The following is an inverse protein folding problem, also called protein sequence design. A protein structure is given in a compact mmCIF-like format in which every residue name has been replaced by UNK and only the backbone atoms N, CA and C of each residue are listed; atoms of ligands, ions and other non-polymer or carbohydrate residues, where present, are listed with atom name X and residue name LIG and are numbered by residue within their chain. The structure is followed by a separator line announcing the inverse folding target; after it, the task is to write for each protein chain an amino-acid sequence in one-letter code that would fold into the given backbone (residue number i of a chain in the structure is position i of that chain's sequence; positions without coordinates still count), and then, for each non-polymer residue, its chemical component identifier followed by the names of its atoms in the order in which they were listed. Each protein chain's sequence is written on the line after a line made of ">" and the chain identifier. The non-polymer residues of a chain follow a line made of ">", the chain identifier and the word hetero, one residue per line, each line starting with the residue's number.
data_IF_220229896838
#
_entry.id   IF_220229896838
#
_cell.length_a   1.000
_cell.length_b   1.000
_cell.length_c   1.000
_cell.angle_alpha   90.00
_cell.angle_beta   90.00
_cell.angle_gamma   90.00
#
_symmetry.space_group_name_H-M   'P 1'
#
loop_
_entity.id
_entity.type
_entity.pdbx_description
1 polymer ?
#
# COMPACT_ATOMS: atom_id res chain seq x y z
N UNK A 1 50.75 77.35 -28.01
CA UNK A 1 49.77 77.74 -26.94
C UNK A 1 48.72 76.02 -27.01
N UNK A 2 49.22 75.57 -25.85
CA UNK A 2 48.85 73.89 -26.20
C UNK A 2 47.18 73.74 -25.23
N UNK A 3 46.68 73.44 -26.02
CA UNK A 3 45.33 73.02 -25.85
C UNK A 3 45.58 71.30 -24.83
N UNK A 4 45.87 71.24 -23.60
CA UNK A 4 46.48 69.85 -22.57
C UNK A 4 44.89 69.62 -22.69
N UNK A 5 44.85 68.15 -23.86
CA UNK A 5 43.58 67.13 -23.64
C UNK A 5 43.33 66.76 -22.43
N UNK A 6 42.10 66.84 -22.16
CA UNK A 6 41.81 65.93 -20.78
C UNK A 6 41.04 64.80 -20.85
N UNK A 7 41.63 64.07 -21.64
CA UNK A 7 41.27 62.46 -21.94
C UNK A 7 41.82 61.26 -20.70
N UNK A 8 42.68 61.32 -20.32
CA UNK A 8 43.29 60.50 -18.61
C UNK A 8 41.84 60.49 -17.91
N UNK A 9 41.40 61.69 -17.56
CA UNK A 9 40.46 61.57 -16.85
C UNK A 9 38.94 61.01 -16.87
N UNK A 10 38.45 61.42 -17.81
CA UNK A 10 37.20 60.77 -18.80
C UNK A 10 37.10 59.45 -18.95
N UNK A 11 38.17 58.72 -19.30
CA UNK A 11 38.90 57.13 -19.55
C UNK A 11 39.12 56.41 -17.94
N UNK A 12 39.21 57.00 -17.06
CA UNK A 12 39.45 56.72 -15.85
C UNK A 12 38.10 56.54 -14.78
N UNK A 13 37.12 57.67 -15.19
CA UNK A 13 35.54 57.30 -14.98
C UNK A 13 34.74 56.67 -15.58
N UNK A 14 35.29 56.39 -17.00
CA UNK A 14 34.29 55.51 -17.45
C UNK A 14 34.55 53.65 -17.32
N UNK A 15 35.89 54.03 -16.62
CA UNK A 15 36.47 52.33 -16.24
C UNK A 15 35.37 52.28 -14.48
N UNK A 16 35.59 53.09 -13.78
CA UNK A 16 35.19 52.86 -12.19
C UNK A 16 33.72 52.76 -12.60
N UNK A 17 33.19 53.23 -13.32
CA UNK A 17 31.62 52.65 -13.72
C UNK A 17 31.21 51.90 -14.69
N UNK A 18 31.39 51.55 -15.12
CA UNK A 18 31.72 49.22 -15.47
C UNK A 18 32.22 48.70 -14.29
N UNK A 19 33.23 48.80 -13.59
CA UNK A 19 33.28 47.78 -11.97
C UNK A 19 32.04 48.02 -11.46
N UNK A 20 31.39 48.98 -10.96
CA UNK A 20 30.35 49.02 -10.19
C UNK A 20 28.93 48.57 -10.51
N UNK A 21 29.05 48.60 -11.92
CA UNK A 21 27.65 47.88 -12.84
C UNK A 21 27.18 46.06 -12.01
N UNK A 22 28.54 45.15 -12.20
CA UNK A 22 28.49 44.30 -12.19
C UNK A 22 28.46 43.82 -10.56
N UNK A 23 28.12 44.11 -9.58
CA UNK A 23 27.82 44.09 -7.80
C UNK A 23 26.55 43.90 -7.56
N UNK A 24 25.36 44.59 -8.01
CA UNK A 24 24.23 44.49 -8.75
C UNK A 24 23.33 43.28 -8.68
N UNK A 25 23.92 42.22 -8.97
CA UNK A 25 22.97 40.90 -9.10
C UNK A 25 22.23 40.56 -8.14
N UNK A 26 20.98 41.27 -7.69
CA UNK A 26 19.90 40.80 -6.97
C UNK A 26 20.81 38.85 -7.04
N UNK A 27 20.93 38.70 -6.21
CA UNK A 27 21.23 37.14 -5.67
C UNK A 27 19.54 37.22 -5.15
N UNK A 28 19.47 36.26 -6.42
CA UNK A 28 18.13 35.51 -6.44
C UNK A 28 17.92 34.57 -5.36
N UNK A 29 17.69 34.71 -4.05
CA UNK A 29 17.40 33.27 -3.78
C UNK A 29 16.26 32.73 -4.13
N UNK A 30 16.94 31.88 -4.62
CA UNK A 30 15.96 30.43 -4.54
C UNK A 30 15.38 30.27 -3.76
N UNK A 31 14.48 30.42 -3.46
CA UNK A 31 13.31 29.95 -2.21
C UNK A 31 12.89 28.55 -2.27
N UNK A 32 14.06 27.65 -1.95
CA UNK A 32 13.80 26.45 -2.38
C UNK A 32 12.09 26.44 -2.00
N UNK A 33 11.39 26.09 -3.22
CA UNK A 33 9.86 25.68 -3.48
C UNK A 33 9.32 24.88 -2.35
N UNK A 34 8.78 25.27 -1.95
CA UNK A 34 8.00 24.63 -0.48
C UNK A 34 7.57 23.33 -1.09
N UNK A 35 7.76 22.43 -0.42
CA UNK A 35 7.45 21.53 -0.62
C UNK A 35 6.37 21.06 -0.10
N UNK A 36 4.95 20.46 -0.52
CA UNK A 36 5.22 19.86 -2.07
C UNK A 36 4.52 20.99 -2.97
N UNK A 37 5.00 21.43 -4.22
CA UNK A 37 4.80 22.24 -4.90
C UNK A 37 4.15 21.90 -6.57
N UNK A 38 3.89 20.13 -6.29
CA UNK A 38 3.46 19.52 -7.30
C UNK A 38 2.56 18.40 -6.90
N UNK A 39 1.50 17.70 -7.53
CA UNK A 39 0.58 16.61 -6.93
C UNK A 39 1.35 15.05 -6.51
N UNK A 40 1.23 14.57 -5.12
CA UNK A 40 1.43 13.36 -4.52
C UNK A 40 0.94 12.90 -5.29
N UNK A 41 1.74 11.27 -5.54
CA UNK A 41 0.92 10.14 -6.07
C UNK A 41 1.22 8.86 -4.78
N UNK A 42 0.30 8.26 -4.14
CA UNK A 42 0.43 7.45 -3.81
C UNK A 42 0.11 5.96 -4.66
N UNK A 43 1.28 5.22 -4.50
CA UNK A 43 1.01 3.82 -5.35
C UNK A 43 0.77 2.49 -4.29
N UNK A 44 -0.67 2.35 -4.57
CA UNK A 44 -0.89 1.01 -3.58
C UNK A 44 -0.88 -0.50 -4.46
N UNK A 45 -0.10 -1.40 -3.76
CA UNK A 45 0.45 -2.32 -4.82
C UNK A 45 -0.99 -3.32 -4.58
N UNK A 46 -2.02 -3.24 -4.55
CA UNK A 46 -3.38 -4.19 -4.24
C UNK A 46 -4.62 -3.60 -5.33
N UNK A 47 -5.60 -4.16 -5.80
CA UNK A 47 -6.87 -3.47 -6.07
C UNK A 47 -7.11 -2.77 -5.39
N UNK A 48 -8.46 -2.05 -5.73
CA UNK A 48 -8.99 -1.15 -5.27
C UNK A 48 -10.18 -1.67 -4.29
N UNK A 49 -10.48 -1.27 -2.95
CA UNK A 49 -11.99 -1.92 -1.98
C UNK A 49 -10.70 -2.66 -1.44
N UNK A 50 -9.70 -2.69 -0.94
CA UNK A 50 -8.76 -3.67 0.07
C UNK A 50 -8.38 -2.35 1.35
N UNK A 51 -8.11 -3.09 2.79
CA UNK A 51 -7.72 -1.92 3.25
C UNK A 51 -6.16 -0.77 2.84
N UNK A 52 -5.81 -1.34 2.58
CA UNK A 52 -4.28 -0.55 1.74
C UNK A 52 -5.23 0.41 0.91
N UNK A 53 -5.98 0.24 0.16
CA UNK A 53 -6.46 1.32 -0.45
C UNK A 53 -7.45 2.30 -0.28
N UNK A 54 -8.25 1.90 1.42
CA UNK A 54 -8.88 2.76 1.96
C UNK A 54 -8.19 3.55 2.69
N UNK A 55 -6.35 2.69 3.20
CA UNK A 55 -5.58 4.27 4.10
C UNK A 55 -5.49 5.04 3.20
N UNK A 56 -4.63 4.83 1.64
CA UNK A 56 -4.22 5.31 1.09
C UNK A 56 -5.03 6.65 0.61
N UNK A 57 -6.61 6.28 0.46
CA UNK A 57 -7.87 7.49 -0.07
C UNK A 57 -7.68 8.32 1.71
N UNK A 58 -7.86 8.09 2.61
CA UNK A 58 -7.78 8.30 3.83
C UNK A 58 -6.66 9.41 3.65
N UNK A 59 -5.55 8.77 3.67
CA UNK A 59 -4.67 10.00 3.47
C UNK A 59 -4.52 10.88 2.58
N UNK A 60 -4.87 10.42 1.40
CA UNK A 60 -4.97 11.08 0.19
C UNK A 60 -5.67 12.49 0.52
N UNK A 61 -6.68 12.19 0.91
CA UNK A 61 -7.66 13.47 1.20
C UNK A 61 -7.28 14.26 2.66
N UNK A 62 -6.59 13.77 3.69
CA UNK A 62 -5.80 14.26 4.60
C UNK A 62 -5.02 15.26 4.17
N UNK A 63 -3.59 14.50 3.55
CA UNK A 63 -2.59 15.22 3.18
C UNK A 63 -2.60 16.37 1.58
N UNK A 64 -4.12 16.11 1.08
CA UNK A 64 -4.59 17.37 -0.28
C UNK A 64 -5.29 18.80 1.23
N UNK A 65 -6.14 18.10 1.83
CA UNK A 65 -6.52 19.29 2.93
C UNK A 65 -5.13 19.99 3.66
N UNK A 66 -3.87 19.06 4.36
CA UNK A 66 -2.52 20.11 4.89
C UNK A 66 -1.81 20.71 3.99
N UNK A 67 -1.64 20.45 2.83
CA UNK A 67 -1.12 20.37 1.94
C UNK A 67 -1.49 21.46 1.32
N UNK A 68 -2.62 21.76 0.32
CA UNK A 68 -3.34 22.26 -0.81
C UNK A 68 -3.17 21.59 -2.35
N UNK A 69 -2.09 20.58 -2.09
CA UNK A 69 -1.94 19.59 -3.30
C UNK A 69 -2.10 18.58 -3.41
N UNK A 70 -3.00 18.51 -4.83
CA UNK A 70 -3.80 17.10 -4.90
C UNK A 70 -2.96 15.63 -4.58
N UNK A 71 -3.51 14.93 -4.08
CA UNK A 71 -2.94 13.15 -3.71
C UNK A 71 -3.49 12.47 -4.76
N UNK A 72 -2.90 11.75 -5.11
CA UNK A 72 -3.34 11.04 -6.67
C UNK A 72 -3.13 9.89 -6.04
N UNK A 73 -4.31 8.53 -5.66
CA UNK A 73 -4.05 7.12 -5.51
C UNK A 73 -4.58 6.58 -7.02
N UNK A 74 -2.87 5.94 -6.89
CA UNK A 74 -2.57 4.74 -8.20
C UNK A 74 -2.62 3.59 -7.59
N UNK A 75 -3.93 2.99 -8.05
CA UNK A 75 -4.05 1.44 -7.65
C UNK A 75 -2.74 0.42 -8.82
N UNK A 76 -1.77 -0.31 -8.16
CA UNK A 76 -0.85 -1.18 -9.25
C UNK A 76 -0.66 -2.76 -9.16
N UNK A 77 -1.75 -3.54 -9.07
CA UNK A 77 -1.92 -4.75 -8.20
C UNK A 77 -0.76 -5.31 -9.11
N UNK A 78 -0.42 -6.40 -9.35
CA UNK A 78 -0.10 -7.83 -8.93
C UNK A 78 1.42 -8.71 -8.78
N UNK A 79 2.14 -9.60 -9.20
CA UNK A 79 2.61 -10.37 -8.65
C UNK A 79 3.07 -10.54 -7.49
N UNK A 80 1.94 -10.84 -6.64
CA UNK A 80 2.48 -10.65 -4.66
C UNK A 80 2.62 -8.91 -4.37
N UNK A 81 2.44 -7.99 -5.50
CA UNK A 81 2.70 -6.86 -5.10
C UNK A 81 4.16 -6.61 -5.17
N UNK A 82 4.52 -7.13 -6.39
CA UNK A 82 6.16 -6.51 -6.91
C UNK A 82 5.75 -5.17 -8.26
N UNK A 83 4.89 -5.96 -9.22
CA UNK A 83 4.79 -4.71 -9.75
C UNK A 83 4.40 -2.93 -9.09
N UNK A 84 3.72 -3.01 -8.24
CA UNK A 84 3.31 -1.63 -7.11
C UNK A 84 4.68 -1.26 -6.55
N UNK A 85 5.18 -2.35 -5.95
CA UNK A 85 6.41 -1.78 -5.15
C UNK A 85 7.73 -1.29 -5.92
N UNK A 86 7.50 -2.06 -7.43
CA UNK A 86 9.02 -1.47 -8.15
C UNK A 86 8.42 -0.25 -8.74
N UNK A 87 7.30 -0.04 -9.14
CA UNK A 87 6.92 1.20 -9.93
C UNK A 87 7.55 2.60 -8.48
N UNK A 88 7.19 2.04 -7.44
CA UNK A 88 7.90 3.00 -6.42
C UNK A 88 9.23 3.17 -6.29
N UNK A 89 9.96 2.09 -6.11
CA UNK A 89 11.59 2.00 -6.17
C UNK A 89 12.41 2.32 -7.37
N UNK A 90 11.69 2.40 -8.43
CA UNK A 90 12.34 2.96 -10.08
C UNK A 90 12.23 4.19 -9.92
N UNK A 91 11.09 5.12 -9.13
CA UNK A 91 10.99 6.58 -9.08
C UNK A 91 11.54 7.50 -8.20
N UNK A 92 11.87 8.79 -8.97
CA UNK A 92 12.99 9.72 -8.37
C UNK A 92 12.67 9.89 -6.96
N UNK A 93 13.59 9.89 -5.98
CA UNK A 93 13.37 9.90 -4.57
C UNK A 93 13.79 11.45 -3.72
N UNK A 94 12.20 11.94 -4.64
CA UNK A 94 12.11 13.33 -4.49
C UNK A 94 10.84 13.54 -3.28
N UNK A 95 10.00 12.54 -2.90
CA UNK A 95 9.19 12.43 -1.63
C UNK A 95 7.64 12.94 -2.40
N UNK A 96 7.53 12.68 -3.55
CA UNK A 96 6.33 12.73 -4.59
C UNK A 96 5.76 11.56 -5.18
N UNK A 97 6.38 10.27 -4.74
CA UNK A 97 5.74 9.13 -5.47
C UNK A 97 5.86 8.29 -3.76
N UNK A 98 4.96 7.85 -3.50
CA UNK A 98 4.82 7.24 -2.17
C UNK A 98 4.49 5.79 -2.60
N UNK A 99 4.69 4.74 -1.16
CA UNK A 99 4.55 3.25 -1.26
C UNK A 99 2.98 3.24 -0.39
N UNK A 100 1.86 2.58 -0.61
CA UNK A 100 1.14 2.07 0.34
C UNK A 100 1.01 0.63 0.09
N UNK A 101 1.38 -0.53 1.13
CA UNK A 101 1.47 -2.12 0.77
C UNK A 101 1.14 -2.48 2.40
N UNK A 102 1.02 -3.93 2.17
CA UNK A 102 1.25 -4.56 3.47
C UNK A 102 3.23 -5.07 4.24
N UNK A 103 2.87 -4.46 5.50
CA UNK A 103 4.94 -5.38 5.72
C UNK A 103 4.97 -6.61 5.45
N UNK A 104 3.96 -7.40 5.57
CA UNK A 104 3.94 -8.93 5.72
C UNK A 104 4.51 -9.44 3.93
N UNK A 105 3.59 -8.33 3.02
CA UNK A 105 4.03 -8.73 1.78
C UNK A 105 5.72 -8.37 1.08
N UNK A 106 6.07 -7.17 1.71
CA UNK A 106 7.46 -6.94 1.49
C UNK A 106 8.35 -7.64 2.10
N UNK A 107 7.95 -8.31 3.37
CA UNK A 107 9.38 -9.33 3.49
C UNK A 107 8.98 -10.74 3.46
N UNK A 108 7.45 -11.21 2.78
CA UNK A 108 7.36 -12.35 2.14
C UNK A 108 8.08 -12.39 0.70
N UNK A 109 8.09 -11.37 0.30
CA UNK A 109 8.37 -11.31 -1.39
C UNK A 109 10.49 -11.69 -1.38
N UNK A 110 11.05 -11.36 -0.35
CA UNK A 110 11.91 -11.77 0.03
C UNK A 110 12.63 -13.34 -0.25
N UNK A 111 11.30 -13.87 0.04
CA UNK A 111 11.63 -15.44 0.50
C UNK A 111 11.07 -15.92 -1.29
N UNK A 112 9.87 -15.57 -1.47
CA UNK A 112 9.01 -15.98 -2.10
C UNK A 112 9.69 -15.99 -3.77
N UNK A 113 10.51 -14.57 -3.86
CA UNK A 113 11.71 -14.70 -5.27
C UNK A 113 12.71 -14.75 -4.96
N UNK A 114 13.10 -15.17 -5.99
CA UNK A 114 15.09 -15.75 -6.19
C UNK A 114 15.83 -14.21 -6.62
N UNK A 115 14.69 -13.72 -7.49
CA UNK A 115 15.49 -12.06 -8.04
C UNK A 115 14.26 -11.16 -8.06
N UNK A 116 14.31 -10.33 -7.17
CA UNK A 116 13.50 -8.95 -7.30
C UNK A 116 14.04 -7.79 -8.03
N UNK A 117 12.96 -7.20 -8.91
CA UNK A 117 13.50 -5.97 -9.71
C UNK A 117 13.82 -4.80 -9.02
N UNK A 118 13.64 -4.76 -7.41
CA UNK A 118 14.19 -3.77 -6.75
C UNK A 118 14.63 -4.15 -5.18
N UNK A 119 15.36 -3.79 -4.74
CA UNK A 119 16.08 -3.40 -3.74
C UNK A 119 15.65 -2.96 -2.38
N UNK A 120 14.68 -3.67 -1.49
CA UNK A 120 13.89 -3.22 -0.10
C UNK A 120 14.94 -2.24 0.71
N UNK A 121 15.89 -2.41 0.93
CA UNK A 121 16.90 -1.66 1.93
C UNK A 121 17.95 -0.37 1.29
N UNK A 122 17.39 -0.23 0.06
CA UNK A 122 18.36 0.38 -0.69
C UNK A 122 17.31 1.49 -1.46
N UNK A 123 16.35 1.15 -2.01
CA UNK A 123 15.25 1.89 -2.84
C UNK A 123 14.25 2.23 -2.89
N UNK A 124 13.93 1.91 -0.86
CA UNK A 124 12.52 2.27 0.00
C UNK A 124 13.27 2.89 1.10
N UNK A 125 12.39 3.80 1.79
CA UNK A 125 12.31 4.63 3.01
C UNK A 125 11.67 4.12 3.86
N UNK A 126 11.37 3.31 4.89
CA UNK A 126 10.14 3.31 5.65
C UNK A 126 9.86 4.63 6.44
N UNK A 127 8.42 5.38 6.02
CA UNK A 127 7.64 6.71 6.83
C UNK A 127 7.19 6.29 7.97
N UNK A 128 5.89 5.63 7.61
CA UNK A 128 5.02 4.84 8.56
C UNK A 128 4.51 3.67 8.37
N UNK A 129 4.49 2.76 10.14
CA UNK A 129 3.76 1.85 10.33
C UNK A 129 2.35 1.83 10.67
N UNK A 130 0.98 1.24 9.97
CA UNK A 130 -0.34 1.67 10.49
C UNK A 130 -0.83 0.12 11.14
N UNK A 131 -1.08 0.12 12.22
CA UNK A 131 -1.46 -1.16 12.55
C UNK A 131 -2.79 -1.44 11.60
N UNK A 132 -2.94 -3.13 11.44
CA UNK A 132 -4.13 -3.24 10.99
C UNK A 132 -4.82 -4.24 12.33
N UNK A 133 -6.19 -3.90 12.27
CA UNK A 133 -7.12 -4.52 12.83
C UNK A 133 -7.06 -6.58 12.57
N UNK A 134 -7.85 -7.05 13.30
CA UNK A 134 -7.82 -8.27 13.25
C UNK A 134 -8.83 -9.00 11.87
N UNK A 135 -8.03 -10.16 11.08
CA UNK A 135 -9.01 -10.71 10.02
C UNK A 135 -9.82 -11.24 10.37
N UNK A 136 -10.92 -11.10 9.36
CA UNK A 136 -12.17 -11.58 9.59
C UNK A 136 -12.17 -13.04 8.87
N UNK A 137 -12.53 -14.05 9.18
CA UNK A 137 -12.74 -15.66 8.55
C UNK A 137 -13.93 -15.58 8.24
N UNK A 138 -14.31 -15.50 7.09
CA UNK A 138 -15.59 -15.45 6.37
C UNK A 138 -15.91 -16.89 5.65
N UNK A 139 -16.89 -17.29 5.60
CA UNK A 139 -17.58 -18.46 4.50
C UNK A 139 -19.00 -17.84 3.86
N UNK A 140 -19.35 -18.66 2.83
CA UNK A 140 -20.56 -18.32 2.60
C UNK A 140 -21.46 -18.87 3.31
N UNK A 141 -22.83 -18.33 3.34
CA UNK A 141 -24.39 -19.14 4.10
C UNK A 141 -24.24 -20.72 3.32
N UNK A 142 -23.92 -21.16 2.61
CA UNK A 142 -24.23 -22.09 1.96
C UNK A 142 -23.17 -23.05 2.77
N UNK A 143 -22.11 -22.99 3.37
CA UNK A 143 -21.42 -23.96 4.35
C UNK A 143 -21.60 -23.69 6.34
N UNK A 144 -22.00 -24.83 6.26
CA UNK A 144 -22.65 -25.22 7.26
C UNK A 144 -22.17 -24.92 8.96
N UNK A 145 -20.84 -24.42 8.47
CA UNK A 145 -19.91 -24.01 9.59
C UNK A 145 -20.75 -22.54 10.30
N UNK A 146 -20.23 -22.31 11.49
CA UNK A 146 -20.37 -21.17 12.48
C UNK A 146 -18.82 -20.74 13.43
N UNK A 147 -18.29 -21.62 13.16
CA UNK A 147 -16.65 -21.73 14.04
C UNK A 147 -15.92 -22.53 12.99
N UNK A 148 -14.46 -21.85 13.20
CA UNK A 148 -13.05 -22.83 12.77
C UNK A 148 -13.14 -23.63 12.65
N UNK A 149 -13.40 -24.87 14.27
CA UNK A 149 -13.36 -26.22 14.29
C UNK A 149 -14.92 -26.77 13.65
N UNK A 150 -16.04 -26.27 13.30
CA UNK A 150 -17.00 -26.54 12.70
C UNK A 150 -16.52 -26.84 11.37
N UNK A 151 -15.67 -25.56 10.74
CA UNK A 151 -14.98 -25.25 9.45
C UNK A 151 -13.76 -26.58 9.10
N UNK A 152 -12.91 -26.48 9.97
CA UNK A 152 -12.38 -27.54 9.56
C UNK A 152 -13.08 -29.10 9.66
N UNK A 153 -13.70 -29.29 10.53
CA UNK A 153 -14.39 -30.76 10.05
C UNK A 153 -14.93 -30.62 8.60
N UNK A 154 -16.06 -29.61 8.30
CA UNK A 154 -16.62 -29.60 7.09
C UNK A 154 -15.48 -29.52 6.08
N UNK A 155 -14.08 -29.18 6.03
CA UNK A 155 -12.92 -29.23 5.28
C UNK A 155 -12.47 -30.78 4.65
N UNK A 156 -12.45 -31.66 5.71
CA UNK A 156 -12.22 -33.32 5.98
C UNK A 156 -13.25 -34.16 4.82
N UNK A 157 -14.13 -33.41 5.14
CA UNK A 157 -15.21 -34.69 3.90
C UNK A 157 -16.12 -33.82 2.79
N UNK A 158 -15.03 -32.52 2.39
CA UNK A 158 -15.94 -31.65 1.40
C UNK A 158 -14.89 -31.31 0.18
N UNK A 159 -14.81 -30.97 -0.47
CA UNK A 159 -13.87 -29.87 -1.38
C UNK A 159 -13.92 -28.91 -1.16
N UNK A 160 -12.81 -28.27 -0.60
CA UNK A 160 -12.90 -26.73 -0.37
C UNK A 160 -11.56 -26.16 -0.50
N UNK A 161 -12.11 -24.93 -1.19
CA UNK A 161 -11.03 -23.70 -1.81
C UNK A 161 -11.13 -22.99 -1.37
N UNK A 162 -9.80 -22.36 -0.53
CA UNK A 162 -9.76 -20.80 0.48
C UNK A 162 -9.39 -19.96 -0.72
N UNK A 163 -9.97 -18.86 -0.02
CA UNK A 163 -9.39 -17.30 -1.03
C UNK A 163 -7.59 -17.05 -0.57
N UNK A 164 -7.51 -16.61 -1.46
CA UNK A 164 -6.09 -15.87 -0.63
C UNK A 164 -5.54 -14.76 -1.06
N UNK A 165 -5.29 -13.67 -0.82
CA UNK A 165 -5.03 -12.16 -1.18
C UNK A 165 -3.32 -12.54 -2.27
N UNK A 166 -2.70 -13.45 -2.11
CA UNK A 166 -1.58 -13.42 -2.63
C UNK A 166 -0.73 -14.96 -2.57
N UNK A 167 0.00 -15.29 -3.39
CA UNK A 167 1.16 -16.30 -2.30
C UNK A 167 1.71 -15.91 -1.51
N UNK A 168 1.87 -17.09 -0.65
CA UNK A 168 2.77 -16.59 0.97
C UNK A 168 2.00 -15.70 1.82
N UNK A 169 1.15 -15.18 1.48
CA UNK A 169 -0.08 -14.28 2.14
C UNK A 169 -0.43 -15.22 3.61
N UNK A 170 -1.09 -14.46 4.88
CA UNK A 170 -1.14 -15.03 5.76
C UNK A 170 -2.40 -15.85 5.71
N UNK A 171 -3.73 -15.96 4.58
CA UNK A 171 -4.69 -17.20 4.76
C UNK A 171 -4.05 -18.03 3.65
N UNK A 172 -2.83 -18.09 2.83
CA UNK A 172 -1.85 -18.99 2.40
C UNK A 172 -1.41 -20.02 3.23
N UNK A 173 -0.82 -19.38 3.93
CA UNK A 173 -0.26 -19.74 5.65
C UNK A 173 -0.80 -21.11 6.37
N UNK A 174 -2.11 -19.95 6.46
CA UNK A 174 -3.21 -20.49 7.09
C UNK A 174 -3.80 -22.30 6.76
N UNK A 175 -3.91 -22.15 5.45
CA UNK A 175 -4.77 -23.00 4.87
C UNK A 175 -3.69 -24.36 4.60
N UNK A 176 -2.21 -23.94 4.57
CA UNK A 176 -0.94 -24.90 4.67
C UNK A 176 -1.12 -25.53 5.79
N UNK A 177 -0.96 -24.69 6.97
CA UNK A 177 -0.97 -24.63 8.15
C UNK A 177 -2.05 -26.43 9.05
N UNK A 178 -3.42 -25.79 8.33
CA UNK A 178 -4.70 -26.71 8.94
C UNK A 178 -4.98 -27.91 8.06
N UNK A 179 -4.18 -27.64 6.44
CA UNK A 179 -4.05 -29.08 6.07
C UNK A 179 -2.63 -30.34 6.71
N UNK A 180 -1.54 -29.64 7.42
CA UNK A 180 -0.60 -30.13 7.73
C UNK A 180 -1.38 -30.99 9.15
N UNK A 181 -1.93 -29.68 10.11
CA UNK A 181 -2.01 -30.29 11.32
C UNK A 181 -3.07 -30.92 11.44
N UNK A 182 -4.44 -30.93 10.78
CA UNK A 182 -5.72 -31.30 10.62
C UNK A 182 -6.43 -32.91 9.81
N UNK A 183 -5.12 -32.94 8.81
CA UNK A 183 -5.50 -33.56 7.70
C UNK A 183 -6.03 -33.24 6.35
N UNK A 184 -6.99 -31.77 6.55
CA UNK A 184 -7.40 -31.26 5.02
C UNK A 184 -7.09 -31.22 4.14
N UNK A 185 -7.63 -31.07 3.12
CA UNK A 185 -7.35 -30.79 1.56
C UNK A 185 -7.70 -29.65 0.83
N UNK A 186 -7.43 -28.67 1.97
CA UNK A 186 -8.18 -27.30 1.21
C UNK A 186 -6.99 -26.63 -0.15
N UNK A 187 -7.43 -26.23 -0.91
CA UNK A 187 -6.89 -26.10 -2.29
C UNK A 187 -7.04 -24.39 -1.94
N UNK A 188 -5.74 -23.77 -1.96
CA UNK A 188 -5.67 -22.32 -1.88
C UNK A 188 -5.63 -21.70 -3.37
N UNK A 189 -6.59 -20.72 -3.75
CA UNK A 189 -6.73 -20.13 -4.57
C UNK A 189 -6.44 -18.54 -4.51
N UNK A 190 -5.58 -18.00 -5.45
CA UNK A 190 -4.81 -16.50 -5.49
C UNK A 190 -5.61 -15.88 -5.94
N UNK A 191 -5.31 -14.87 -5.59
CA UNK A 191 -5.91 -13.42 -5.62
C UNK A 191 -5.28 -12.23 -6.33
N UNK A 192 -5.27 -11.67 -7.00
CA UNK A 192 -4.49 -10.64 -6.44
C UNK A 192 -4.89 -9.39 -5.96
N UNK A 193 -5.60 -9.51 -4.40
CA UNK A 193 -6.01 -9.07 -3.51
C UNK A 193 -7.32 -9.24 -3.04
N UNK A 194 -7.34 -8.58 -1.70
CA UNK A 194 -8.85 -9.42 -0.82
C UNK A 194 -10.00 -9.05 -1.68
N UNK A 195 -10.51 -7.69 -2.54
CA UNK A 195 -11.70 -7.65 -2.71
C UNK A 195 -12.20 -8.52 -4.18
N UNK A 196 -11.56 -8.92 -4.65
CA UNK A 196 -12.34 -10.05 -6.17
C UNK A 196 -11.72 -11.26 -5.19
N UNK A 197 -11.19 -11.50 -4.10
CA UNK A 197 -11.50 -12.90 -3.47
C UNK A 197 -12.73 -12.65 -2.51
N UNK A 198 -12.77 -11.69 -2.58
CA UNK A 198 -14.27 -11.64 -1.18
C UNK A 198 -15.72 -11.67 -2.25
N UNK A 199 -15.58 -11.59 -3.56
CA UNK A 199 -16.71 -11.44 -3.91
C UNK A 199 -17.18 -13.02 -4.31
N UNK A 200 -16.14 -13.72 -4.59
CA UNK A 200 -16.39 -14.89 -5.13
C UNK A 200 -16.49 -16.02 -3.59
N UNK A 201 -16.19 -15.54 -2.39
CA UNK A 201 -16.89 -15.97 -0.74
C UNK A 201 -18.28 -15.94 -1.44
N UNK A 202 -18.69 -14.53 -1.79
CA UNK A 202 -20.46 -13.90 -1.96
C UNK A 202 -20.90 -15.20 -2.84
N UNK A 203 -20.18 -15.02 -4.25
CA UNK A 203 -20.99 -15.98 -5.05
C UNK A 203 -20.76 -17.53 -5.11
N UNK A 204 -20.25 -18.01 -4.10
CA UNK A 204 -20.08 -19.65 -3.10
C UNK A 204 -18.83 -20.26 -4.42
N UNK A 205 -18.00 -19.65 -5.01
CA UNK A 205 -16.95 -20.40 -5.82
C UNK A 205 -16.00 -20.67 -4.77
N UNK A 206 -15.84 -19.86 -3.54
CA UNK A 206 -15.05 -20.18 -2.69
C UNK A 206 -15.51 -20.87 -1.42
N UNK A 207 -15.10 -21.61 -0.34
CA UNK A 207 -15.82 -21.73 0.94
C UNK A 207 -15.51 -21.04 2.05
N UNK A 208 -14.67 -20.80 2.06
CA UNK A 208 -13.90 -19.74 2.74
C UNK A 208 -12.76 -18.92 2.45
N UNK A 209 -12.43 -17.76 3.16
CA UNK A 209 -11.50 -16.59 2.64
C UNK A 209 -11.16 -16.17 4.35
N UNK A 210 -10.11 -15.36 4.39
CA UNK A 210 -9.58 -14.43 5.67
C UNK A 210 -9.28 -13.95 5.05
N UNK A 211 -9.47 -12.20 5.26
CA UNK A 211 -9.04 -10.60 5.02
C UNK A 211 -9.40 -9.76 5.59
N UNK A 212 -9.26 -8.62 5.95
CA UNK A 212 -9.62 -7.73 6.51
C UNK A 212 -10.70 -6.87 6.55
N UNK A 213 -11.14 -6.46 7.79
CA UNK A 213 -12.67 -6.38 7.85
C UNK A 213 -13.57 -5.33 7.09
N UNK A 214 -12.67 -4.48 6.38
CA UNK A 214 -12.98 -3.45 5.39
C UNK A 214 -13.25 -3.92 4.11
N UNK A 215 -12.41 -5.40 3.61
CA UNK A 215 -12.83 -5.88 2.29
C UNK A 215 -14.14 -6.98 2.80
N UNK A 216 -13.98 -7.36 3.76
CA UNK A 216 -15.20 -8.25 3.91
C UNK A 216 -16.63 -7.88 4.43
N UNK A 217 -16.43 -6.29 4.53
CA UNK A 217 -17.81 -5.74 5.27
C UNK A 217 -18.73 -5.22 4.01
N UNK A 218 -17.74 -4.78 2.32
CA UNK A 218 -18.45 -4.94 1.05
C UNK A 218 -19.21 -6.18 0.71
N UNK A 219 -18.90 -7.38 1.17
CA UNK A 219 -19.64 -8.60 1.00
C UNK A 219 -20.77 -9.26 2.42
N UNK A 220 -20.87 -8.43 3.20
CA UNK A 220 -21.00 -9.07 4.88
C UNK A 220 -22.83 -9.05 4.30
N UNK A 221 -23.67 -8.18 3.68
CA UNK A 221 -24.89 -8.84 2.83
C UNK A 221 -25.05 -9.21 2.32
N UNK A 222 -24.27 -9.99 1.46
CA UNK A 222 -24.37 -10.88 0.49
C UNK A 222 -24.62 -12.30 0.23
N UNK A 223 -24.25 -12.45 1.69
CA UNK A 223 -24.77 -14.11 1.79
C UNK A 223 -23.31 -14.76 2.66
N UNK A 224 -22.43 -13.77 2.90
CA UNK A 224 -21.44 -14.00 3.51
C UNK A 224 -21.11 -13.74 5.17
N UNK A 225 -20.95 -15.18 5.96
CA UNK A 225 -21.06 -15.09 7.39
C UNK A 225 -19.35 -15.31 7.94
N UNK A 226 -19.66 -14.33 8.77
CA UNK A 226 -18.01 -14.42 9.85
C UNK A 226 -17.87 -15.24 10.61
N UNK A 227 -17.01 -16.40 10.92
CA UNK A 227 -17.11 -17.40 12.02
C UNK A 227 -15.89 -17.48 12.78
N UNK A 228 -15.04 -16.16 12.51
CA UNK A 228 -13.91 -16.35 13.95
C UNK A 228 -13.07 -14.81 13.18
N UNK A 229 -12.52 -13.98 13.79
CA UNK A 229 -11.06 -12.76 13.88
C UNK A 229 -9.93 -13.55 14.41
N UNK A 230 -9.19 -13.09 13.64
CA UNK A 230 -7.76 -13.44 14.40
C UNK A 230 -7.13 -12.11 15.53
N UNK A 231 -6.72 -12.65 16.37
CA UNK A 231 -6.72 -12.04 17.31
C UNK A 231 -6.60 -12.54 18.52
N UNK A 232 -6.11 -11.94 20.12
CA UNK A 232 -6.33 -12.12 21.12
C UNK A 232 -7.97 -11.64 21.68
N UNK A 233 -8.76 -10.64 20.75
CA UNK A 233 -10.03 -10.25 21.68
C UNK A 233 -10.59 -9.80 20.45
N UNK A 234 -11.82 -10.15 20.63
CA UNK A 234 -13.05 -9.55 19.65
C UNK A 234 -12.78 -8.46 18.96
N UNK A 235 -13.26 -8.19 17.75
CA UNK A 235 -13.39 -7.22 17.44
C UNK A 235 -14.51 -5.88 17.53
N UNK A 236 -14.38 -5.15 18.03
CA UNK A 236 -15.65 -3.93 18.53
C UNK A 236 -17.07 -4.02 16.99
N UNK A 237 -15.93 -4.17 16.23
CA UNK A 237 -17.08 -3.95 14.56
C UNK A 237 -17.95 -5.58 14.46
N UNK A 238 -17.40 -6.65 15.29
CA UNK A 238 -17.96 -7.80 15.09
C UNK A 238 -17.81 -8.50 16.86
N UNK A 239 -18.86 -8.01 17.62
CA UNK A 239 -18.56 -8.44 18.87
C UNK A 239 -19.00 -9.87 19.22
N UNK A 240 -19.67 -10.57 18.28
CA UNK A 240 -20.63 -11.89 18.87
C UNK A 240 -19.96 -12.33 17.82
N UNK A 241 -18.78 -12.22 17.08
CA UNK A 241 -17.60 -13.19 16.41
C UNK A 241 -16.53 -13.35 17.21
N UNK A 242 -16.62 -15.12 17.45
CA UNK A 242 -15.33 -15.54 17.97
C UNK A 242 -14.01 -15.09 18.13
N UNK A 243 -12.83 -15.02 18.76
CA UNK A 243 -11.40 -14.85 18.09
C UNK A 243 -10.84 -16.55 18.19
N UNK A 244 -9.91 -16.78 17.08
CA UNK A 244 -9.52 -17.71 16.13
C UNK A 244 -8.84 -18.84 17.97
N UNK A 245 -8.76 -18.09 19.01
CA UNK A 245 -7.69 -18.18 20.19
C UNK A 245 -8.30 -18.82 21.40
#
# INVERSE_FOLDING_TARGET
>A
MDTMSNQPRRRFLQATAALGATVAMPAAWSQAAKWPAKPIRIVVAFPPGGLTDAYARLYADQLTAKYGQPVVVDNRPGAGAVIGIEAVAKSPPDGYTLLMTTSGTVWQNRVLYTKLPYNLDKDLTPIALFPSGPLVVGVPDKVPARTMKEFIAFAKTNPTNMGTYAPGSYPHMVADQVNRSDGTKIVSVHYRGEAPMWVDVASGQLQIAIGSYQAFNTVSTRGVRPIGVTGLYRSPKLPDVPTLV
#
